data_IF_869505540341
#
_entry.id   IF_869505540341
#
_cell.length_a   1.000
_cell.length_b   1.000
_cell.length_c   1.000
_cell.angle_alpha   90.00
_cell.angle_beta   90.00
_cell.angle_gamma   90.00
#
_symmetry.space_group_name_H-M   'P 1'
#
loop_
_entity.id
_entity.type
_entity.pdbx_description
1 polymer ?
#
# COMPACT_ATOMS: atom_id res chain seq x y z
N UNK A 1 -9.02 7.70 5.33
CA UNK A 1 -8.55 8.94 4.68
C UNK A 1 -7.77 8.21 3.49
N UNK A 2 -7.35 8.87 2.31
CA UNK A 2 -7.05 8.64 1.60
C UNK A 2 -5.25 9.17 1.21
N UNK A 3 -4.75 7.97 0.26
CA UNK A 3 -3.34 8.24 0.19
C UNK A 3 -2.95 7.78 -1.27
N UNK A 4 -1.61 8.03 -1.59
CA UNK A 4 -1.18 7.69 -2.69
C UNK A 4 -0.19 6.52 -2.54
N UNK A 5 -0.25 5.13 -3.37
CA UNK A 5 0.62 4.11 -3.21
C UNK A 5 1.09 3.56 -4.47
N UNK A 6 2.67 3.33 -4.78
CA UNK A 6 2.72 2.65 -5.89
C UNK A 6 2.46 1.13 -5.22
N UNK A 7 1.68 0.37 -6.33
CA UNK A 7 1.32 -0.86 -6.47
C UNK A 7 1.51 -2.01 -7.61
N UNK A 8 2.36 -3.22 -7.60
CA UNK A 8 2.79 -3.76 -8.72
C UNK A 8 2.03 -4.93 -8.66
N UNK A 9 1.59 -5.02 -9.77
CA UNK A 9 0.84 -5.96 -10.42
C UNK A 9 1.24 -6.54 -11.89
N UNK A 10 1.77 -7.94 -11.71
CA UNK A 10 2.81 -8.30 -12.13
C UNK A 10 4.15 -7.98 -12.31
N UNK A 11 4.30 -7.49 -13.38
CA UNK A 11 5.91 -6.51 -13.88
C UNK A 11 5.16 -5.15 -14.02
N UNK A 12 4.49 -4.88 -13.42
CA UNK A 12 4.18 -3.00 -13.74
C UNK A 12 4.16 -2.81 -12.83
N UNK A 13 4.39 -1.85 -12.73
CA UNK A 13 4.35 -0.10 -11.46
C UNK A 13 3.39 0.78 -11.73
N UNK A 14 2.46 0.68 -10.77
CA UNK A 14 1.18 1.88 -10.98
C UNK A 14 1.41 2.71 -9.83
N UNK A 15 0.86 3.88 -9.78
CA UNK A 15 0.70 4.98 -8.72
C UNK A 15 -0.84 5.09 -8.61
N UNK A 16 -1.37 4.56 -7.97
CA UNK A 16 -2.61 4.75 -7.29
C UNK A 16 -3.33 5.42 -6.36
N UNK A 17 -4.26 5.90 -6.11
CA UNK A 17 -5.59 6.67 -4.99
C UNK A 17 -5.38 5.36 -4.75
N UNK A 18 -5.14 5.30 -2.86
CA UNK A 18 -5.97 4.49 -2.06
C UNK A 18 -6.66 4.50 -1.03
N UNK A 19 -8.02 4.04 -0.82
CA UNK A 19 -8.64 4.40 0.67
C UNK A 19 -8.28 3.26 1.51
N UNK A 20 -8.13 3.78 2.56
CA UNK A 20 -7.76 2.96 3.95
C UNK A 20 -8.78 3.37 4.56
N UNK A 21 -9.40 1.74 4.55
CA UNK A 21 -11.10 1.19 4.88
C UNK A 21 -10.82 0.78 6.48
N UNK A 22 -10.03 -0.15 6.35
CA UNK A 22 -10.07 -1.08 8.24
C UNK A 22 -8.82 -1.52 8.56
N UNK A 23 -8.35 -1.25 9.76
CA UNK A 23 -7.21 -1.50 10.84
C UNK A 23 -7.24 -3.00 11.46
N UNK A 24 -6.30 -3.89 11.74
CA UNK A 24 -6.05 -4.70 12.75
C UNK A 24 -4.58 -4.61 12.99
N UNK A 25 -4.09 -5.47 13.79
CA UNK A 25 -2.88 -5.66 14.54
C UNK A 25 -2.31 -5.81 13.36
N UNK A 26 -2.01 -6.83 12.45
CA UNK A 26 -1.08 -7.11 11.43
C UNK A 26 -1.12 -6.64 10.08
N UNK A 27 -2.42 -5.85 9.63
CA UNK A 27 -2.67 -5.81 8.29
C UNK A 27 -3.97 -4.53 7.98
N UNK A 28 -3.85 -3.93 7.02
CA UNK A 28 -4.56 -2.79 6.73
C UNK A 28 -5.33 -3.16 5.41
N UNK A 29 -6.53 -3.05 5.52
CA UNK A 29 -7.64 -3.45 4.74
C UNK A 29 -7.76 -2.04 3.68
N UNK A 30 -7.39 -1.95 2.08
CA UNK A 30 -7.52 -1.11 1.64
C UNK A 30 -8.64 -1.15 0.13
N UNK A 31 -9.04 -0.09 -0.19
CA UNK A 31 -9.85 -0.18 -1.65
C UNK A 31 -8.99 0.95 -2.35
N UNK A 32 -9.15 0.08 -4.26
CA UNK A 32 -8.16 0.78 -5.14
C UNK A 32 -8.79 0.85 -6.01
N UNK A 33 -8.70 2.09 -6.72
CA UNK A 33 -8.99 2.23 -8.14
C UNK A 33 -7.99 2.25 -8.99
N UNK A 34 -8.21 0.82 -10.31
CA UNK A 34 -7.36 0.51 -11.19
C UNK A 34 -7.91 0.60 -12.52
N UNK A 35 -7.61 1.09 -13.22
CA UNK A 35 -8.32 1.01 -14.52
C UNK A 35 -10.11 0.89 -14.95
N UNK A 36 -9.91 1.89 -14.14
CA UNK A 36 -11.75 1.69 -13.67
C UNK A 36 -12.24 0.36 -13.29
N UNK A 37 -12.08 0.04 -12.35
CA UNK A 37 -12.02 -1.23 -11.50
C UNK A 37 -11.87 -0.67 -9.93
N UNK A 38 -12.57 -1.26 -9.22
CA UNK A 38 -12.63 -0.98 -7.63
C UNK A 38 -12.12 -2.37 -7.38
N UNK A 39 -10.95 -2.30 -6.57
CA UNK A 39 -10.49 -3.82 -5.97
C UNK A 39 -10.24 -3.29 -4.13
N UNK A 40 -10.58 -4.63 -3.86
CA UNK A 40 -9.97 -4.50 -2.27
C UNK A 40 -9.02 -5.42 -1.72
N UNK A 41 -7.77 -5.08 -1.10
CA UNK A 41 -7.02 -6.16 -0.44
C UNK A 41 -6.48 -5.94 0.67
N UNK A 42 -5.64 -6.78 1.34
CA UNK A 42 -4.58 -6.92 2.71
C UNK A 42 -3.56 -6.27 2.70
N UNK A 43 -3.04 -5.28 3.10
CA UNK A 43 -1.63 -4.97 3.12
C UNK A 43 -1.06 -5.20 4.44
N UNK A 44 -0.20 -6.08 4.18
CA UNK A 44 -0.21 -7.29 5.52
C UNK A 44 1.44 -6.31 6.20
N UNK A 45 1.56 -6.51 7.49
CA UNK A 45 2.92 -5.96 8.22
C UNK A 45 4.15 -6.19 7.46
N UNK A 46 4.30 -7.46 6.49
CA UNK A 46 5.35 -7.99 5.94
C UNK A 46 5.48 -7.22 4.43
N UNK A 47 4.78 -6.77 4.36
CA UNK A 47 4.20 -6.02 3.07
C UNK A 47 5.35 -4.12 2.91
N UNK A 48 5.32 -3.86 3.69
CA UNK A 48 5.78 -2.51 4.21
C UNK A 48 7.11 -2.33 4.52
N UNK A 49 8.08 -1.54 4.25
CA UNK A 49 9.17 -1.07 4.75
C UNK A 49 9.29 0.44 5.35
N UNK A 50 9.42 0.70 6.25
CA UNK A 50 9.98 1.69 6.99
C UNK A 50 11.05 2.33 6.20
N UNK A 51 10.53 3.76 5.77
CA UNK A 51 11.71 4.47 4.76
C UNK A 51 11.98 5.61 5.83
N UNK A 52 12.21 5.76 7.03
CA UNK A 52 12.80 6.44 8.34
C UNK A 52 14.20 5.56 8.56
N UNK A 53 14.43 4.73 8.32
CA UNK A 53 15.88 4.37 8.40
C UNK A 53 17.23 4.93 7.49
N UNK A 54 17.41 6.21 7.75
CA UNK A 54 18.61 6.66 7.25
C UNK A 54 19.44 5.72 8.29
N UNK A 55 20.47 5.17 7.15
CA UNK A 55 21.24 4.38 7.69
C UNK A 55 22.00 5.28 8.81
N UNK A 56 22.21 5.13 9.78
CA UNK A 56 23.18 5.83 11.11
C UNK A 56 24.11 4.90 10.40
N UNK A 57 25.02 5.17 8.96
CA UNK A 57 26.55 4.54 8.95
C UNK A 57 27.18 5.79 9.98
N UNK A 58 27.40 5.37 11.27
CA UNK A 58 28.86 6.48 11.72
C UNK A 58 29.61 5.13 12.07
#
# INVERSE_FOLDING_TARGET
MWGLAWLRFGDADIRCRVRVRRWTEDAVGVEVEVGGDTLRCWVWQGAVQRTGDRASGG
#
